data_IF_108373207889
#
_entry.id   IF_108373207889
#
_cell.length_a   1.000
_cell.length_b   1.000
_cell.length_c   1.000
_cell.angle_alpha   90.00
_cell.angle_beta   90.00
_cell.angle_gamma   90.00
#
_symmetry.space_group_name_H-M   'P 1'
#
loop_
_entity.id
_entity.type
_entity.pdbx_description
1 polymer ?
#
# COMPACT_ATOMS: atom_id res chain seq x y z
N UNK A 1 27.17 0.81 -1.85
CA UNK A 1 26.39 0.50 -0.59
C UNK A 1 24.91 0.48 -0.56
N UNK A 2 23.82 -0.10 -0.72
CA UNK A 2 22.47 -0.07 -0.41
C UNK A 2 22.09 0.63 0.91
N UNK A 3 21.54 1.39 1.52
CA UNK A 3 21.35 2.34 2.74
C UNK A 3 20.15 1.16 3.49
N UNK A 4 20.00 0.33 3.89
CA UNK A 4 19.09 -0.18 4.51
C UNK A 4 17.89 0.35 4.93
N UNK A 5 16.54 0.54 4.28
CA UNK A 5 15.59 1.84 3.86
C UNK A 5 15.31 0.88 5.70
N UNK A 6 14.85 2.20 6.34
CA UNK A 6 14.30 2.44 7.67
C UNK A 6 12.79 2.11 7.44
N UNK A 7 12.26 0.70 7.99
CA UNK A 7 10.85 0.62 7.71
C UNK A 7 9.92 1.22 9.21
N UNK A 8 8.93 1.95 8.95
CA UNK A 8 8.16 2.63 10.27
C UNK A 8 6.92 1.82 10.38
N UNK A 9 6.74 1.57 11.59
CA UNK A 9 5.27 0.48 11.78
C UNK A 9 3.79 1.74 11.10
N UNK A 10 2.97 1.31 10.99
CA UNK A 10 1.79 1.21 10.82
C UNK A 10 1.53 2.53 11.45
N UNK A 11 1.22 2.18 12.56
CA UNK A 11 1.17 3.47 13.79
C UNK A 11 1.66 4.72 14.33
N UNK A 12 3.26 4.28 13.77
CA UNK A 12 4.10 5.19 13.70
C UNK A 12 3.59 6.36 12.92
N UNK A 13 3.51 5.86 11.40
CA UNK A 13 2.93 6.59 10.30
C UNK A 13 1.80 7.47 10.33
N UNK A 14 0.95 6.95 11.13
CA UNK A 14 -0.72 7.64 11.56
C UNK A 14 -0.43 8.57 12.46
N UNK A 15 0.41 8.61 13.06
CA UNK A 15 0.74 9.34 14.50
C UNK A 15 1.47 10.39 13.97
N UNK A 16 2.16 10.28 13.22
CA UNK A 16 3.36 11.42 12.17
C UNK A 16 1.93 11.76 11.27
N UNK A 17 1.56 11.21 10.51
CA UNK A 17 0.62 11.90 9.32
C UNK A 17 -0.71 12.76 9.94
N UNK A 18 -1.18 12.26 11.13
CA UNK A 18 -2.07 12.72 11.88
C UNK A 18 -1.48 14.50 12.87
N UNK A 19 -0.92 14.50 13.54
CA UNK A 19 0.53 15.25 13.96
C UNK A 19 0.13 16.41 12.44
N UNK A 20 0.61 16.00 11.30
CA UNK A 20 1.11 16.85 10.53
C UNK A 20 -0.27 17.22 9.39
N UNK A 21 -1.28 16.40 9.72
CA UNK A 21 -2.60 16.93 9.21
C UNK A 21 -3.52 17.90 10.53
N UNK A 22 -3.30 18.31 11.62
CA UNK A 22 -3.74 19.05 13.02
C UNK A 22 -3.29 20.15 12.43
N UNK A 23 -1.79 20.26 12.11
CA UNK A 23 -1.16 21.29 11.83
C UNK A 23 -0.84 22.30 12.52
N UNK A 24 -0.92 21.61 14.00
CA UNK A 24 -0.16 22.36 15.39
C UNK A 24 1.19 22.89 15.34
N UNK A 25 2.12 21.81 14.79
CA UNK A 25 3.45 21.82 14.89
C UNK A 25 3.72 21.98 12.85
N UNK A 26 5.03 23.18 12.34
CA UNK A 26 4.95 22.88 11.07
C UNK A 26 5.66 21.03 10.71
N UNK A 27 6.14 20.95 9.35
CA UNK A 27 6.83 19.54 8.78
C UNK A 27 7.78 19.91 9.06
N UNK A 28 8.78 20.49 9.07
CA UNK A 28 9.75 20.81 9.74
C UNK A 28 10.20 20.88 11.02
N UNK A 29 8.77 20.97 11.90
CA UNK A 29 9.63 20.59 13.09
C UNK A 29 8.57 19.20 13.74
N UNK A 30 8.08 18.46 12.37
CA UNK A 30 8.02 17.04 13.02
C UNK A 30 8.94 16.09 12.26
N UNK A 31 9.65 16.57 11.38
CA UNK A 31 11.09 16.19 10.89
C UNK A 31 11.92 16.39 11.66
N UNK A 32 12.56 17.64 12.33
CA UNK A 32 13.28 17.56 14.24
C UNK A 32 12.88 16.10 14.68
N UNK A 33 11.57 16.61 15.28
CA UNK A 33 10.85 15.66 16.57
C UNK A 33 10.85 14.32 16.20
N UNK A 34 10.91 13.80 14.61
CA UNK A 34 10.81 12.35 14.50
C UNK A 34 11.95 12.12 13.97
N UNK A 35 12.98 13.14 13.45
CA UNK A 35 14.15 12.65 12.82
C UNK A 35 13.59 11.96 11.74
N UNK A 36 12.66 12.60 10.48
CA UNK A 36 12.16 12.25 9.43
C UNK A 36 12.36 13.25 8.42
N UNK A 37 12.33 12.58 7.12
CA UNK A 37 12.83 13.51 6.09
C UNK A 37 11.44 14.53 5.96
N UNK A 38 11.26 15.74 5.67
CA UNK A 38 10.05 16.29 5.51
C UNK A 38 9.18 15.57 4.09
N UNK A 39 9.73 15.30 3.13
CA UNK A 39 8.71 14.79 2.28
C UNK A 39 7.93 13.35 2.60
N UNK A 40 8.83 12.52 3.69
CA UNK A 40 7.88 11.38 3.99
C UNK A 40 7.05 11.88 4.71
N UNK A 41 6.91 12.71 5.63
CA UNK A 41 5.78 13.73 6.85
C UNK A 41 4.75 14.05 5.38
N UNK A 42 5.39 14.51 4.76
CA UNK A 42 4.13 14.90 3.31
C UNK A 42 3.46 13.84 2.87
N UNK A 43 3.85 13.00 2.91
CA UNK A 43 3.70 11.66 1.89
C UNK A 43 2.61 10.94 2.34
N UNK A 44 2.89 11.01 4.26
CA UNK A 44 2.17 10.09 5.04
C UNK A 44 0.60 10.76 5.02
N UNK A 45 0.87 12.30 5.06
CA UNK A 45 0.05 13.00 5.33
C UNK A 45 -1.31 12.72 4.15
N UNK A 46 -0.54 13.07 3.11
CA UNK A 46 -1.02 12.75 2.01
C UNK A 46 -2.34 11.47 1.58
N UNK A 47 -1.50 10.38 1.95
CA UNK A 47 -1.65 9.08 2.03
C UNK A 47 -2.68 8.82 3.14
N UNK A 48 -2.94 9.72 4.33
CA UNK A 48 -3.96 9.77 5.33
C UNK A 48 -5.29 10.29 4.61
N UNK A 49 -4.89 11.47 3.92
CA UNK A 49 -6.31 12.00 3.71
C UNK A 49 -6.58 11.34 2.72
N UNK A 50 -6.41 11.02 1.78
CA UNK A 50 -6.89 9.85 0.63
C UNK A 50 -7.23 8.62 1.12
N UNK A 51 -6.86 8.01 1.99
CA UNK A 51 -7.89 7.21 2.86
C UNK A 51 -8.62 7.36 3.74
N UNK A 52 -8.24 8.39 4.10
CA UNK A 52 -9.61 8.46 5.67
C UNK A 52 -10.92 8.36 5.22
N UNK A 53 -11.82 8.78 4.51
CA UNK A 53 -12.76 8.03 3.86
C UNK A 53 -12.80 6.93 3.64
N UNK A 54 -12.19 5.78 3.66
CA UNK A 54 -12.24 4.29 3.71
C UNK A 54 -12.65 3.95 5.60
N UNK A 55 -12.33 4.73 6.33
CA UNK A 55 -12.38 4.11 7.43
C UNK A 55 -13.52 4.50 7.92
N UNK A 56 -14.35 5.60 7.15
CA UNK A 56 -16.12 5.42 7.35
C UNK A 56 -16.77 4.94 6.16
N UNK A 57 -16.31 4.16 5.23
CA UNK A 57 -17.02 3.34 4.62
C UNK A 57 -17.34 1.64 4.57
N UNK A 58 -18.80 1.39 4.91
CA UNK A 58 -19.34 0.10 5.08
C UNK A 58 -18.17 -1.25 4.43
N UNK A 59 -18.04 -2.04 5.16
CA UNK A 59 -17.00 -2.67 4.55
C UNK A 59 -17.99 -3.58 3.45
N UNK A 60 -19.28 -3.32 3.06
CA UNK A 60 -19.99 -3.85 1.75
C UNK A 60 -19.21 -2.73 0.80
N UNK A 61 -18.39 -1.58 1.14
CA UNK A 61 -18.28 -1.23 -0.06
C UNK A 61 -16.45 -1.23 -0.51
N UNK A 62 -15.68 -1.48 0.72
CA UNK A 62 -14.33 -2.07 0.80
C UNK A 62 -14.58 -3.37 0.01
N UNK A 63 -15.29 -4.29 -0.24
CA UNK A 63 -14.51 -5.75 -0.39
C UNK A 63 -15.28 -5.80 -2.04
N UNK A 64 -15.88 -5.37 -2.68
CA UNK A 64 -16.77 -4.61 -4.12
C UNK A 64 -15.80 -5.33 -5.19
N UNK A 65 -15.06 -4.37 -5.64
CA UNK A 65 -13.89 -4.15 -6.62
C UNK A 65 -12.67 -5.24 -6.80
N UNK A 66 -12.45 -6.04 -5.69
CA UNK A 66 -11.40 -7.10 -5.95
C UNK A 66 -11.84 -8.22 -6.49
N UNK A 67 -13.25 -8.74 -5.89
CA UNK A 67 -13.86 -10.24 -5.67
C UNK A 67 -14.07 -10.72 -7.54
N UNK A 68 -14.50 -10.03 -7.99
CA UNK A 68 -14.48 -10.18 -9.48
C UNK A 68 -13.58 -10.24 -10.41
N UNK A 69 -12.32 -9.53 -9.98
CA UNK A 69 -11.01 -9.90 -10.90
C UNK A 69 -10.04 -10.46 -10.08
N UNK A 70 -10.28 -11.06 -8.74
CA UNK A 70 -9.34 -12.08 -8.45
C UNK A 70 -9.61 -13.66 -8.85
N UNK A 71 -11.37 -13.65 -9.27
CA UNK A 71 -11.82 -14.93 -9.82
C UNK A 71 -11.25 -14.79 -11.10
N UNK A 72 -11.19 -13.59 -11.62
CA UNK A 72 -10.75 -13.85 -13.39
C UNK A 72 -8.77 -13.70 -13.64
N UNK A 73 -8.55 -13.40 -12.31
CA UNK A 73 -6.90 -13.27 -12.15
C UNK A 73 -6.87 -14.92 -12.04
N UNK A 74 -7.24 -15.99 -11.25
CA UNK A 74 -7.38 -17.23 -10.69
C UNK A 74 -7.38 -18.09 -11.55
N UNK A 75 -8.40 -17.77 -13.16
CA UNK A 75 -9.26 -18.65 -13.99
C UNK A 75 -7.87 -18.35 -15.06
N UNK A 76 -7.47 -16.89 -15.28
CA UNK A 76 -6.17 -16.56 -16.15
C UNK A 76 -4.81 -17.42 -15.74
N UNK A 77 -4.33 -17.91 -14.41
CA UNK A 77 -3.28 -18.22 -14.05
C UNK A 77 -3.41 -19.82 -14.04
N UNK A 78 -5.06 -20.57 -13.81
CA UNK A 78 -5.02 -21.53 -14.47
C UNK A 78 -5.00 -22.24 -16.13
N UNK A 79 -5.41 -21.20 -16.97
CA UNK A 79 -5.36 -21.64 -18.40
C UNK A 79 -4.01 -21.37 -18.56
N UNK A 80 -2.85 -20.04 -18.20
CA UNK A 80 -1.39 -20.60 -18.32
C UNK A 80 -0.94 -21.31 -17.86
N UNK A 81 -1.34 -21.91 -17.06
CA UNK A 81 -0.69 -23.35 -16.38
C UNK A 81 -0.79 -24.34 -16.87
N UNK A 82 -2.09 -24.55 -17.21
CA UNK A 82 -2.23 -25.82 -19.06
C UNK A 82 -1.96 -25.68 -19.72
N UNK A 83 -1.43 -24.64 -20.13
CA UNK A 83 -0.66 -24.11 -21.74
C UNK A 83 0.59 -24.47 -21.30
N UNK A 84 1.29 -23.57 -20.23
CA UNK A 84 3.11 -24.52 -20.46
C UNK A 84 2.68 -25.62 -19.73
N UNK A 85 1.99 -26.35 -18.72
CA UNK A 85 2.56 -27.77 -18.66
C UNK A 85 2.50 -28.54 -19.83
N UNK A 86 1.38 -27.82 -20.91
CA UNK A 86 1.05 -28.75 -22.45
C UNK A 86 2.19 -28.37 -22.97
N UNK A 87 2.87 -27.28 -23.22
CA UNK A 87 3.53 -26.85 -24.00
C UNK A 87 5.39 -27.75 -23.47
N UNK A 88 5.55 -28.08 -22.45
CA UNK A 88 6.26 -28.33 -21.60
C UNK A 88 6.18 -30.26 -21.94
N UNK A 89 5.08 -31.16 -22.13
CA UNK A 89 5.20 -32.03 -22.43
C UNK A 89 4.91 -32.04 -23.68
N UNK A 90 4.67 -31.64 -24.78
CA UNK A 90 5.42 -31.40 -26.05
C UNK A 90 6.25 -30.86 -26.52
N UNK A 91 7.03 -30.24 -26.09
CA UNK A 91 8.63 -30.05 -26.26
C UNK A 91 9.36 -30.85 -25.62
N UNK A 92 9.29 -31.64 -25.07
CA UNK A 92 9.93 -32.75 -24.17
C UNK A 92 10.90 -32.45 -23.57
N UNK A 93 10.63 -31.35 -22.60
CA UNK A 93 11.91 -30.82 -21.24
C UNK A 93 11.39 -31.34 -20.09
#
# INVERSE_FOLDING_TARGET
MTRKRRNHSPEFKAKVALAAAKGDKTVAELAQKYNLHPNQISTWKKELLENAAMIFASESQLGKDNSEDVDKLHAKIGQLTMENDFLAKVLGR
#
